data_IF_010319160411
#
_entry.id   IF_010319160411
#
_cell.length_a   1.000
_cell.length_b   1.000
_cell.length_c   1.000
_cell.angle_alpha   90.00
_cell.angle_beta   90.00
_cell.angle_gamma   90.00
#
_symmetry.space_group_name_H-M   'P 1'
#
loop_
_entity.id
_entity.type
_entity.pdbx_description
1 polymer ?
#
# COMPACT_ATOMS: atom_id res chain seq x y z
N UNK A 1 14.17 11.87 -1.87
CA UNK A 1 12.64 11.41 -2.26
C UNK A 1 12.80 10.38 -1.98
N UNK A 2 12.28 9.24 -1.66
CA UNK A 2 12.82 7.22 -1.43
C UNK A 2 11.32 6.71 -1.60
N UNK A 3 11.12 5.64 -2.30
CA UNK A 3 9.75 4.61 -1.90
C UNK A 3 10.15 4.01 -0.66
N UNK A 4 8.73 4.20 0.30
CA UNK A 4 9.19 3.44 1.58
C UNK A 4 7.61 1.99 1.18
N UNK A 5 7.82 1.27 1.55
CA UNK A 5 6.99 -0.27 1.56
C UNK A 5 6.51 -0.50 3.15
N UNK A 6 5.51 -0.06 3.55
CA UNK A 6 4.70 -0.65 4.65
C UNK A 6 3.99 -2.14 4.09
N UNK A 7 4.19 -3.22 5.29
CA UNK A 7 3.64 -4.46 5.01
C UNK A 7 3.61 -4.52 6.92
N UNK A 8 2.36 -4.46 7.57
CA UNK A 8 2.12 -4.90 8.45
C UNK A 8 0.64 -5.53 8.84
N UNK A 9 0.45 -6.16 9.91
CA UNK A 9 -0.86 -7.40 9.99
C UNK A 9 -1.56 -5.95 10.92
N UNK A 10 -3.37 -5.79 10.04
CA UNK A 10 -4.08 -5.47 10.34
C UNK A 10 -5.96 -6.19 10.57
N UNK A 11 -6.36 -5.93 11.03
CA UNK A 11 -7.73 -6.66 10.95
C UNK A 11 -8.50 -6.13 10.18
N UNK A 12 -9.71 -6.53 9.66
CA UNK A 12 -10.10 -5.86 8.58
C UNK A 12 -11.47 -6.56 8.67
N UNK A 13 -12.81 -6.04 8.58
CA UNK A 13 -14.08 -6.43 9.00
C UNK A 13 -14.53 -7.40 7.52
N UNK A 14 -14.67 -8.40 8.17
CA UNK A 14 -14.90 -9.10 6.02
C UNK A 14 -16.62 -9.27 6.43
N UNK A 15 -17.59 -8.39 5.91
CA UNK A 15 -18.91 -8.34 5.66
C UNK A 15 -19.20 -9.92 5.85
N UNK A 16 -18.67 -10.57 4.53
CA UNK A 16 -19.26 -12.18 4.27
C UNK A 16 -19.32 -12.90 5.39
N UNK A 17 -17.87 -12.96 6.40
CA UNK A 17 -17.90 -13.53 7.41
C UNK A 17 -18.35 -13.01 9.15
N UNK A 18 -19.27 -11.53 8.84
CA UNK A 18 -19.06 -10.95 9.84
C UNK A 18 -18.55 -10.86 10.94
N UNK A 19 -16.95 -11.03 10.68
CA UNK A 19 -15.95 -10.60 11.84
C UNK A 19 -14.87 -10.34 11.10
N UNK A 20 -13.80 -9.78 11.98
CA UNK A 20 -12.86 -9.27 11.97
C UNK A 20 -11.80 -10.48 11.81
N UNK A 21 -11.47 -10.12 10.38
CA UNK A 21 -10.02 -11.10 10.12
C UNK A 21 -8.71 -10.15 9.76
N UNK A 22 -7.40 -11.17 10.15
CA UNK A 22 -6.07 -10.67 10.31
C UNK A 22 -5.53 -10.84 8.87
N UNK A 23 -5.67 -9.60 8.09
CA UNK A 23 -4.90 -9.30 6.85
C UNK A 23 -3.28 -8.53 6.68
N UNK A 24 -2.59 -8.98 6.08
CA UNK A 24 -1.64 -8.24 5.88
C UNK A 24 -1.85 -7.00 5.20
N UNK A 25 -1.70 -5.61 5.78
CA UNK A 25 -1.75 -4.09 4.81
C UNK A 25 -0.64 -4.03 4.33
N UNK A 26 -0.40 -3.39 3.07
CA UNK A 26 0.54 -3.21 1.98
C UNK A 26 0.38 -1.79 1.74
N UNK A 27 0.79 -1.15 1.87
CA UNK A 27 1.03 0.27 1.30
C UNK A 27 2.53 1.19 0.51
N UNK A 28 2.50 1.10 -0.16
CA UNK A 28 3.80 2.35 -1.22
C UNK A 28 3.83 3.59 -0.81
N UNK A 29 4.53 3.91 -0.09
CA UNK A 29 5.00 5.75 -0.37
C UNK A 29 6.06 6.46 -0.63
N UNK A 30 5.75 7.46 -1.25
CA UNK A 30 7.07 8.25 -1.65
C UNK A 30 7.58 9.45 -0.76
N UNK A 31 8.53 9.17 -0.14
CA UNK A 31 8.62 9.95 1.18
C UNK A 31 9.43 10.89 0.90
N UNK A 32 9.45 12.60 1.40
CA UNK A 32 9.94 13.20 0.68
C UNK A 32 11.09 13.42 2.02
N UNK A 33 12.16 14.51 1.72
CA UNK A 33 13.04 14.53 2.16
C UNK A 33 13.43 15.02 3.54
N UNK A 34 12.54 15.42 4.09
CA UNK A 34 11.94 15.56 5.94
C UNK A 34 11.09 14.43 6.38
N UNK A 35 10.73 13.06 5.48
CA UNK A 35 10.36 12.37 6.33
C UNK A 35 8.65 12.02 6.48
N UNK A 36 8.15 13.35 5.77
CA UNK A 36 7.03 13.46 5.64
C UNK A 36 6.55 12.64 3.87
N UNK A 37 5.24 12.21 4.18
CA UNK A 37 4.64 10.89 3.05
C UNK A 37 4.25 12.26 2.11
N UNK A 38 5.48 12.47 0.89
CA UNK A 38 4.29 12.85 0.12
C UNK A 38 3.07 12.53 -1.00
N UNK A 39 3.54 11.50 -1.16
CA UNK A 39 2.10 10.50 -1.97
C UNK A 39 1.92 8.85 -1.69
N UNK A 40 1.22 8.55 -1.52
CA UNK A 40 0.58 7.12 -0.85
C UNK A 40 -0.30 6.72 -1.95
N UNK A 41 0.09 4.99 -2.44
CA UNK A 41 -0.74 4.05 -2.84
C UNK A 41 -1.20 3.18 -2.16
N UNK A 42 -2.30 2.63 -1.66
CA UNK A 42 -3.16 1.93 -0.56
C UNK A 42 -4.00 2.52 0.00
N UNK A 43 -4.67 1.17 1.26
CA UNK A 43 -3.99 0.02 1.45
C UNK A 43 -4.46 -1.07 0.51
N UNK A 44 -3.75 -1.93 0.58
CA UNK A 44 -4.19 -3.40 -0.44
C UNK A 44 -4.08 -4.09 0.83
N UNK A 45 -4.98 -5.40 1.29
CA UNK A 45 -5.17 -6.56 2.26
C UNK A 45 -5.16 -7.54 1.54
N UNK A 46 -4.06 -8.42 1.92
CA UNK A 46 -4.04 -9.88 1.42
C UNK A 46 -3.43 -10.43 2.09
N UNK A 47 -3.26 -11.84 2.40
CA UNK A 47 -3.26 -13.08 3.10
C UNK A 47 -1.80 -13.62 3.28
N UNK A 48 -0.92 -13.63 2.06
CA UNK A 48 -0.10 -14.58 2.19
C UNK A 48 1.04 -13.56 1.73
N UNK A 49 2.40 -13.82 1.62
CA UNK A 49 3.53 -13.06 1.25
C UNK A 49 3.77 -12.98 0.03
N UNK A 50 3.56 -13.84 -0.95
CA UNK A 50 2.96 -13.76 -2.45
C UNK A 50 2.56 -12.65 -2.78
N UNK A 51 1.40 -12.82 -2.27
CA UNK A 51 0.44 -11.48 -2.44
C UNK A 51 0.90 -10.09 -1.81
N UNK A 52 1.73 -10.41 -1.13
CA UNK A 52 2.88 -8.70 -0.67
C UNK A 52 3.24 -8.20 -1.70
N UNK A 53 4.18 -9.56 -2.24
CA UNK A 53 5.17 -9.07 -3.29
C UNK A 53 3.97 -8.57 -5.06
N UNK A 54 2.96 -8.82 -4.79
CA UNK A 54 2.37 -8.83 -6.25
C UNK A 54 1.50 -7.38 -6.01
N UNK A 55 0.99 -7.12 -4.40
CA UNK A 55 0.68 -5.94 -4.41
C UNK A 55 1.37 -4.80 -4.25
N UNK A 56 2.72 -5.02 -3.87
CA UNK A 56 3.81 -3.94 -4.01
C UNK A 56 3.82 -3.98 -5.35
N UNK A 57 4.14 -4.57 -5.84
CA UNK A 57 4.36 -4.42 -7.75
C UNK A 57 3.05 -3.13 -8.34
N UNK A 58 2.03 -4.01 -8.14
CA UNK A 58 1.00 -3.24 -8.55
C UNK A 58 0.68 -1.67 -7.81
N UNK A 59 0.92 -1.15 -6.59
CA UNK A 59 0.96 -0.17 -5.91
C UNK A 59 2.30 0.44 -6.43
N UNK A 60 3.35 0.47 -6.47
CA UNK A 60 4.49 1.42 -7.12
C UNK A 60 3.93 1.49 -8.73
N UNK A 61 3.64 0.59 -9.37
CA UNK A 61 2.94 0.99 -10.56
C UNK A 61 1.58 2.23 -10.80
N UNK A 62 0.94 2.18 -9.56
CA UNK A 62 -0.57 3.33 -9.47
C UNK A 62 0.51 4.25 -8.90
N UNK A 63 1.10 4.09 -8.05
CA UNK A 63 2.24 5.14 -7.44
C UNK A 63 2.55 6.61 -8.44
N UNK A 64 3.91 5.69 -9.60
CA UNK A 64 4.15 6.27 -10.62
C UNK A 64 3.20 7.04 -11.25
N UNK A 65 2.49 6.19 -12.10
CA UNK A 65 1.31 6.76 -12.59
C UNK A 65 0.73 8.17 -12.20
N UNK A 66 0.37 7.70 -10.97
CA UNK A 66 -0.28 9.30 -10.46
C UNK A 66 0.54 10.24 -10.10
N UNK A 67 1.78 10.54 -10.36
CA UNK A 67 3.27 11.28 -10.01
C UNK A 67 3.06 12.23 -11.13
N UNK A 68 3.33 10.64 -12.65
CA UNK A 68 3.00 11.13 -13.46
C UNK A 68 1.62 12.19 -14.71
N UNK A 69 0.45 11.50 -13.81
CA UNK A 69 -0.64 12.66 -13.98
C UNK A 69 -0.80 13.81 -13.31
N UNK A 70 0.25 14.14 -12.45
CA UNK A 70 0.10 15.72 -11.37
C UNK A 70 1.40 16.24 -11.81
N UNK A 71 1.96 15.90 -12.66
CA UNK A 71 2.46 17.10 -13.72
C UNK A 71 1.51 17.85 -14.96
N UNK A 72 1.10 18.97 -14.23
CA UNK A 72 0.92 20.12 -15.29
C UNK A 72 1.94 21.02 -15.00
#
# INVERSE_FOLDING_TARGET
>A
MSLAIAADKALVWDNQQTKMVPKIRVAVSLVGNQGGIYREAGPLYVETAQEVFEAVQLLRARLIKSLMSGVE
#
